data_IF_246547309099
#
_entry.id   IF_246547309099
#
_cell.length_a   1.000
_cell.length_b   1.000
_cell.length_c   1.000
_cell.angle_alpha   90.00
_cell.angle_beta   90.00
_cell.angle_gamma   90.00
#
_symmetry.space_group_name_H-M   'P 1'
#
loop_
_entity.id
_entity.type
_entity.pdbx_description
1 polymer ?
#
# COMPACT_ATOMS: atom_id res chain seq x y z
N UNK A 1 12.97 3.08 -8.25
CA UNK A 1 12.41 4.96 -7.44
C UNK A 1 11.35 4.36 -6.48
N UNK A 2 10.04 3.96 -6.82
CA UNK A 2 8.86 3.40 -5.98
C UNK A 2 9.05 2.18 -5.11
N UNK A 3 10.05 1.41 -5.29
CA UNK A 3 10.17 0.20 -4.54
C UNK A 3 11.17 0.62 -3.03
N UNK A 4 12.08 1.46 -3.23
CA UNK A 4 13.21 2.15 -2.39
C UNK A 4 12.29 3.42 -1.25
N UNK A 5 11.74 3.81 -1.94
CA UNK A 5 10.45 4.72 -0.81
C UNK A 5 9.44 3.82 -0.24
N UNK A 6 8.86 2.47 -0.65
CA UNK A 6 8.47 1.88 -0.13
C UNK A 6 9.02 1.03 0.72
N UNK A 7 10.25 0.76 0.89
CA UNK A 7 11.57 0.34 1.71
C UNK A 7 11.71 1.52 3.33
N UNK A 8 11.75 2.42 2.35
CA UNK A 8 11.81 3.68 3.68
C UNK A 8 10.15 3.95 4.65
N UNK A 9 9.14 3.96 3.49
CA UNK A 9 8.32 4.21 4.59
C UNK A 9 8.11 2.25 5.50
N UNK A 10 8.52 1.41 5.39
CA UNK A 10 8.42 0.28 5.81
C UNK A 10 9.08 0.80 7.01
N UNK A 11 10.37 0.94 6.57
CA UNK A 11 11.42 1.38 7.61
C UNK A 11 10.85 2.21 9.09
N UNK A 12 9.98 3.16 8.77
CA UNK A 12 9.26 4.33 9.26
C UNK A 12 8.64 3.76 10.20
N UNK A 13 7.63 2.81 9.52
CA UNK A 13 6.50 2.44 10.23
C UNK A 13 6.92 1.05 11.25
N UNK A 14 8.44 0.89 11.04
CA UNK A 14 8.76 -0.19 12.00
C UNK A 14 9.72 0.57 13.22
N UNK A 15 10.16 1.54 13.23
CA UNK A 15 10.42 2.76 14.16
C UNK A 15 9.74 3.31 15.05
N UNK A 16 8.67 3.61 14.28
CA UNK A 16 7.22 4.20 15.16
C UNK A 16 6.66 2.88 16.06
N UNK A 17 7.02 1.84 15.54
CA UNK A 17 5.62 0.40 16.50
C UNK A 17 6.93 0.48 17.49
N UNK A 18 8.43 0.41 17.09
CA UNK A 18 9.23 0.62 18.11
C UNK A 18 9.18 1.75 19.25
N UNK A 19 8.83 2.96 19.04
CA UNK A 19 8.74 3.63 20.03
C UNK A 19 7.62 3.85 20.69
N UNK A 20 6.64 3.76 19.97
CA UNK A 20 5.39 3.57 20.22
C UNK A 20 4.86 1.88 21.65
N UNK A 21 5.43 0.71 21.46
CA UNK A 21 5.75 0.27 22.39
C UNK A 21 6.66 0.35 23.54
N UNK A 22 7.68 1.35 23.46
CA UNK A 22 8.57 1.81 24.41
C UNK A 22 8.11 2.49 25.28
N UNK A 23 7.63 4.11 24.46
CA UNK A 23 6.56 5.16 25.27
C UNK A 23 5.34 4.56 25.28
N UNK A 24 4.85 4.24 25.23
CA UNK A 24 3.06 4.06 25.06
C UNK A 24 2.20 4.73 24.44
N UNK A 25 0.66 5.49 25.00
CA UNK A 25 0.04 5.54 24.40
C UNK A 25 0.05 7.23 24.73
N UNK A 26 0.66 7.61 25.51
CA UNK A 26 0.92 8.87 25.80
C UNK A 26 1.61 10.18 24.64
N UNK A 27 1.98 9.21 23.52
CA UNK A 27 3.14 9.34 22.57
C UNK A 27 2.19 10.15 21.57
N UNK A 28 0.81 9.73 21.77
CA UNK A 28 -0.06 10.41 21.53
C UNK A 28 -1.19 11.17 21.70
N UNK A 29 -0.77 11.80 22.72
CA UNK A 29 -1.98 12.70 23.80
C UNK A 29 -2.17 13.63 22.60
N UNK A 30 -3.80 13.90 22.97
CA UNK A 30 -4.05 15.22 22.36
C UNK A 30 -3.47 16.61 22.48
N UNK A 31 -3.14 17.45 21.67
CA UNK A 31 -2.75 18.81 21.26
C UNK A 31 -0.91 18.54 21.89
N UNK A 32 -0.33 17.13 21.92
CA UNK A 32 0.92 17.26 22.05
C UNK A 32 1.67 17.63 20.56
N UNK A 33 2.81 18.35 20.54
CA UNK A 33 3.25 17.83 19.63
C UNK A 33 3.88 17.13 18.67
N UNK A 34 4.40 16.29 19.52
CA UNK A 34 4.89 14.95 19.03
C UNK A 34 3.40 14.57 17.94
N UNK A 35 2.26 14.38 18.66
CA UNK A 35 0.73 13.90 17.60
C UNK A 35 1.01 14.74 16.06
N UNK A 36 1.04 16.05 16.44
CA UNK A 36 1.17 16.94 15.14
C UNK A 36 2.79 16.39 14.22
N UNK A 37 3.86 16.89 14.63
CA UNK A 37 4.62 16.19 13.75
C UNK A 37 5.33 14.51 12.69
N UNK A 38 3.73 13.82 13.74
CA UNK A 38 3.90 12.66 13.64
C UNK A 38 3.08 12.54 12.35
N UNK A 39 1.70 13.39 12.79
CA UNK A 39 0.58 13.33 11.70
C UNK A 39 0.87 14.02 10.48
N UNK A 40 1.79 15.08 10.17
CA UNK A 40 2.76 15.37 9.13
C UNK A 40 3.93 14.76 8.30
N UNK A 41 4.59 14.00 8.93
CA UNK A 41 5.37 12.65 8.67
C UNK A 41 4.97 11.40 8.40
N UNK A 42 3.62 10.87 8.54
CA UNK A 42 2.91 10.29 8.72
C UNK A 42 2.58 10.38 6.88
N UNK A 43 1.79 11.72 6.77
CA UNK A 43 0.61 12.14 5.38
C UNK A 43 2.33 12.49 4.80
N UNK A 44 3.33 12.69 5.26
CA UNK A 44 4.51 13.32 4.05
C UNK A 44 4.81 12.35 3.02
N UNK A 45 5.11 10.81 4.24
CA UNK A 45 5.65 9.84 2.97
C UNK A 45 4.34 9.16 2.26
N UNK A 46 3.50 9.27 2.70
CA UNK A 46 2.00 9.00 1.83
C UNK A 46 2.11 10.43 0.15
N UNK A 47 2.49 11.14 0.28
CA UNK A 47 2.60 11.93 -0.43
C UNK A 47 3.64 12.06 -1.41
N UNK A 48 4.61 11.61 -0.96
CA UNK A 48 5.75 11.44 -1.85
C UNK A 48 5.66 10.09 -2.73
N UNK A 49 5.04 8.79 -2.00
CA UNK A 49 4.62 7.72 -3.10
C UNK A 49 3.60 7.99 -3.95
N UNK A 50 2.49 9.35 -3.50
CA UNK A 50 1.93 9.54 -4.43
C UNK A 50 2.18 10.38 -5.64
N UNK A 51 3.57 10.95 -5.04
CA UNK A 51 3.97 12.17 -6.35
C UNK A 51 4.63 11.20 -7.38
N UNK A 52 5.57 10.11 -6.50
CA UNK A 52 5.91 9.34 -8.17
C UNK A 52 5.27 8.42 -8.75
N UNK A 53 3.85 7.97 -8.26
CA UNK A 53 2.39 7.81 -9.17
C UNK A 53 2.08 8.59 -9.92
N UNK A 54 1.70 9.61 -9.40
CA UNK A 54 1.67 11.32 -10.09
C UNK A 54 2.18 12.01 -11.25
N UNK A 55 3.38 11.58 -11.71
CA UNK A 55 4.18 11.39 -12.88
C UNK A 55 2.89 10.33 -14.06
N UNK A 56 2.52 9.26 -13.88
CA UNK A 56 1.50 8.49 -14.32
C UNK A 56 -0.14 9.24 -14.33
N UNK A 57 -0.43 10.06 -13.09
CA UNK A 57 -1.68 10.45 -13.12
C UNK A 57 -2.21 11.64 -12.48
N UNK A 58 -1.79 12.74 -13.06
CA UNK A 58 -1.68 14.30 -12.88
C UNK A 58 -2.81 14.89 -12.10
N UNK A 59 -3.93 14.51 -12.34
CA UNK A 59 -5.17 14.44 -11.45
C UNK A 59 -5.63 14.10 -10.15
N UNK A 60 -4.99 13.59 -9.69
CA UNK A 60 -4.99 12.82 -8.29
C UNK A 60 -4.69 13.71 -6.82
N UNK A 61 -3.01 14.12 -7.44
CA UNK A 61 -2.29 14.91 -6.79
C UNK A 61 -3.24 16.65 -6.16
N UNK A 62 -3.89 16.70 -7.06
CA UNK A 62 -4.09 18.02 -6.41
C UNK A 62 -4.96 18.16 -5.01
N UNK A 63 -5.90 16.98 -5.48
CA UNK A 63 -7.13 16.93 -4.31
C UNK A 63 -6.16 16.54 -2.75
N UNK A 64 -5.33 15.51 -3.09
CA UNK A 64 -5.29 15.03 -2.29
C UNK A 64 -3.86 16.01 -0.97
N UNK A 65 -3.60 16.40 -2.01
CA UNK A 65 -2.08 17.48 -1.05
C UNK A 65 -3.13 18.57 -0.58
N UNK A 66 -3.69 19.18 -1.51
CA UNK A 66 -4.16 20.10 -1.03
C UNK A 66 -4.94 20.17 0.56
N UNK A 67 -5.99 18.52 0.53
CA UNK A 67 -7.00 18.87 1.65
C UNK A 67 -5.66 18.36 3.09
N UNK A 68 -4.60 17.62 2.67
CA UNK A 68 -3.71 17.12 3.97
C UNK A 68 -2.93 18.55 4.26
N UNK A 69 -2.31 19.49 3.22
CA UNK A 69 -1.26 20.65 3.55
C UNK A 69 -2.43 21.17 4.20
N UNK A 70 -3.80 21.67 4.12
CA UNK A 70 -4.85 22.75 4.92
C UNK A 70 -4.78 22.30 6.31
N UNK A 71 -4.76 20.76 6.27
CA UNK A 71 -4.97 20.34 7.71
C UNK A 71 -3.94 20.16 8.55
N UNK A 72 -2.52 20.58 8.04
CA UNK A 72 -1.41 20.41 8.90
C UNK A 72 -1.16 22.12 8.85
N UNK A 73 -1.74 23.11 8.26
CA UNK A 73 -1.56 24.85 8.19
C UNK A 73 -2.43 25.14 9.69
N UNK A 74 -3.94 24.23 9.13
CA UNK A 74 -5.33 24.24 10.63
C UNK A 74 -4.42 24.06 11.83
N UNK A 75 -3.52 22.93 11.91
CA UNK A 75 -3.16 22.37 13.29
C UNK A 75 -4.32 21.46 13.76
N UNK A 76 -5.04 21.02 12.52
CA UNK A 76 -6.29 20.03 13.69
C UNK A 76 -5.75 18.52 13.17
N UNK A 77 -4.63 18.59 13.97
CA UNK A 77 -4.09 16.88 13.91
C UNK A 77 -4.54 16.45 15.59
N UNK A 78 -5.52 15.22 15.05
CA UNK A 78 -6.62 14.73 16.29
C UNK A 78 -5.87 13.38 16.47
N UNK A 79 -6.05 12.31 17.71
CA UNK A 79 -5.63 11.59 18.08
C UNK A 79 -6.88 10.48 17.05
N UNK A 80 -6.89 9.43 16.47
CA UNK A 80 -7.70 8.29 15.93
C UNK A 80 -8.27 7.22 17.75
N UNK A 81 -9.51 6.82 17.16
CA UNK A 81 -9.84 6.26 18.20
C UNK A 81 -9.14 5.20 19.19
N UNK A 82 -7.75 4.69 18.58
CA UNK A 82 -7.22 3.73 18.59
C UNK A 82 -5.71 4.08 19.16
N UNK A 83 -5.38 5.31 19.29
CA UNK A 83 -4.02 6.03 19.27
C UNK A 83 -3.37 5.91 18.98
N UNK A 84 -3.16 5.24 17.45
CA UNK A 84 -2.26 4.48 17.12
C UNK A 84 -1.39 5.89 15.95
N UNK A 85 -2.54 6.38 15.48
CA UNK A 85 -2.23 7.42 14.54
C UNK A 85 -2.97 8.54 14.70
N UNK A 86 -2.40 10.11 14.32
CA UNK A 86 -3.15 11.26 14.14
C UNK A 86 -3.84 11.17 12.99
N UNK A 87 -4.57 11.70 12.76
CA UNK A 87 -5.52 12.85 11.20
C UNK A 87 -5.96 13.88 11.73
N UNK A 88 -6.16 14.60 10.71
CA UNK A 88 -6.55 15.59 10.07
C UNK A 88 -8.06 15.70 10.21
N UNK A 89 -9.01 16.18 10.75
CA UNK A 89 -10.62 16.52 9.89
C UNK A 89 -11.42 15.31 10.86
N UNK A 90 -10.75 15.10 11.64
CA UNK A 90 -11.73 13.94 13.07
C UNK A 90 -12.76 14.44 13.45
N UNK A 91 -12.85 16.06 13.94
CA UNK A 91 -13.85 16.98 14.54
C UNK A 91 -15.23 16.52 14.12
N UNK A 92 -16.14 17.04 15.14
CA UNK A 92 -17.50 16.75 14.70
C UNK A 92 -18.27 18.07 14.50
N UNK A 93 -17.28 18.99 13.36
CA UNK A 93 -17.74 20.35 12.83
C UNK A 93 -18.29 20.11 11.23
N UNK A 94 -19.13 20.69 11.01
CA UNK A 94 -19.42 20.32 10.12
C UNK A 94 -18.30 19.90 8.32
N UNK A 95 -17.84 20.77 8.67
CA UNK A 95 -16.68 20.98 7.94
C UNK A 95 -15.67 20.03 7.91
N UNK A 96 -15.41 19.55 8.70
CA UNK A 96 -13.78 18.38 8.79
C UNK A 96 -14.93 16.87 8.77
N UNK A 97 -16.11 17.11 8.44
CA UNK A 97 -17.06 16.08 8.16
C UNK A 97 -17.37 15.71 6.58
N UNK A 98 -17.52 17.18 6.40
CA UNK A 98 -17.57 17.28 4.44
C UNK A 98 -16.20 17.11 3.96
N UNK A 99 -15.18 17.23 4.62
CA UNK A 99 -13.69 16.44 4.11
C UNK A 99 -13.37 15.79 3.88
N UNK A 100 -13.25 14.95 5.68
CA UNK A 100 -13.45 13.31 5.85
C UNK A 100 -13.82 12.64 4.37
N UNK A 101 -15.37 13.28 4.38
CA UNK A 101 -16.35 12.23 2.56
C UNK A 101 -15.22 12.43 1.86
N UNK A 102 -15.28 13.70 1.52
CA UNK A 102 -14.09 13.95 0.61
C UNK A 102 -13.50 12.75 -0.02
N UNK A 103 -12.36 12.95 1.02
CA UNK A 103 -10.85 12.26 1.39
C UNK A 103 -11.65 10.40 1.32
N UNK A 104 -12.74 10.04 1.52
CA UNK A 104 -13.10 8.71 1.82
C UNK A 104 -13.65 8.57 0.09
N UNK A 105 -13.91 9.34 -0.71
CA UNK A 105 -13.86 9.42 -2.09
C UNK A 105 -12.53 9.08 -3.08
N UNK A 106 -11.42 10.39 -2.53
CA UNK A 106 -10.28 10.21 -2.76
C UNK A 106 -9.39 8.95 -2.26
N UNK A 107 -10.09 7.97 -1.63
CA UNK A 107 -9.46 6.60 -1.48
C UNK A 107 -10.07 5.77 -2.40
N UNK A 108 -11.93 6.00 -2.06
CA UNK A 108 -12.19 4.92 -3.36
C UNK A 108 -12.06 4.78 -4.86
N UNK A 109 -12.17 5.88 -5.51
CA UNK A 109 -12.17 6.28 -6.97
C UNK A 109 -11.08 5.68 -7.39
N UNK A 110 -9.29 6.48 -6.88
CA UNK A 110 -8.22 5.13 -7.31
C UNK A 110 -7.99 4.05 -7.01
N UNK A 111 -8.60 3.69 -6.00
CA UNK A 111 -8.50 1.83 -6.13
C UNK A 111 -9.22 1.01 -6.76
N UNK A 112 -10.42 1.46 -7.33
CA UNK A 112 -11.28 0.91 -8.51
C UNK A 112 -10.63 0.82 -9.52
N UNK A 113 -10.01 2.40 -9.95
CA UNK A 113 -9.19 2.58 -11.27
C UNK A 113 -7.67 1.95 -11.48
N UNK A 114 -7.16 2.04 -9.94
CA UNK A 114 -5.64 0.99 -10.35
C UNK A 114 -6.40 -0.27 -10.62
N UNK A 115 -7.35 -0.83 -10.04
CA UNK A 115 -8.07 -2.20 -10.01
C UNK A 115 -8.07 -2.44 -11.47
N UNK A 116 -9.02 -1.87 -11.88
CA UNK A 116 -9.55 -2.08 -13.47
C UNK A 116 -8.12 -1.52 -13.97
N UNK A 117 -7.22 -0.77 -13.98
CA UNK A 117 -6.01 -0.88 -15.06
C UNK A 117 -4.59 -2.49 -14.88
N UNK A 118 -4.89 -2.46 -13.52
CA UNK A 118 -4.60 -3.86 -13.45
C UNK A 118 -4.94 -5.10 -14.36
N UNK A 119 -6.78 -5.12 -14.30
CA UNK A 119 -7.17 -6.33 -15.15
C UNK A 119 -7.23 -5.75 -16.57
N UNK A 120 -6.95 -4.79 -17.18
CA UNK A 120 -6.96 -4.66 -18.46
C UNK A 120 -5.16 -5.38 -18.46
N UNK A 121 -4.02 -4.52 -17.68
CA UNK A 121 -2.96 -5.42 -18.05
C UNK A 121 -2.70 -6.74 -18.31
N UNK A 122 -3.57 -7.77 -17.18
CA UNK A 122 -3.96 -9.03 -16.93
C UNK A 122 -4.53 -9.57 -17.79
N UNK A 123 -5.85 -8.65 -18.80
CA UNK A 123 -6.66 -9.31 -20.02
C UNK A 123 -5.61 -9.33 -21.19
N UNK A 124 -4.30 -8.05 -21.06
CA UNK A 124 -3.49 -7.97 -22.36
C UNK A 124 -2.40 -9.38 -22.32
N UNK A 125 -2.54 -9.70 -21.12
CA UNK A 125 -1.28 -10.17 -21.21
C UNK A 125 -1.56 -12.07 -21.36
N UNK A 126 -2.81 -12.30 -20.75
CA UNK A 126 -3.65 -13.67 -21.04
C UNK A 126 -4.05 -13.73 -22.74
N UNK A 127 -4.33 -12.34 -23.42
CA UNK A 127 -4.34 -12.78 -25.13
C UNK A 127 -3.06 -12.87 -25.60
N UNK A 128 -1.94 -12.77 -25.19
CA UNK A 128 -0.38 -12.29 -25.15
C UNK A 128 -0.14 -14.09 -25.00
N UNK A 129 -0.28 -14.99 -23.83
CA UNK A 129 -0.16 -16.17 -23.64
C UNK A 129 -1.17 -17.34 -24.39
N UNK A 130 -2.02 -16.79 -25.05
CA UNK A 130 -3.52 -17.85 -26.05
C UNK A 130 -3.07 -17.42 -27.22
N UNK A 131 -1.89 -16.97 -27.56
CA UNK A 131 -1.23 -16.72 -28.85
C UNK A 131 -0.29 -17.65 -28.96
N UNK A 132 0.59 -17.64 -27.94
CA UNK A 132 2.02 -18.42 -27.95
C UNK A 132 1.20 -19.87 -27.43
N UNK A 133 -0.03 -19.98 -26.92
CA UNK A 133 -0.53 -21.06 -26.16
C UNK A 133 -1.21 -21.74 -27.85
N UNK A 134 -1.44 -21.26 -28.67
CA UNK A 134 -2.17 -21.70 -29.85
C UNK A 134 -0.65 -22.61 -30.94
N UNK A 135 0.33 -21.63 -31.05
CA UNK A 135 1.94 -21.67 -31.40
C UNK A 135 2.29 -22.94 -31.20
N UNK A 136 2.47 -23.27 -29.75
CA UNK A 136 3.02 -24.39 -29.05
C UNK A 136 2.44 -25.60 -29.12
N UNK A 137 0.91 -25.31 -29.96
CA UNK A 137 0.29 -26.65 -30.18
C UNK A 137 0.28 -27.49 -31.41
N UNK A 138 0.38 -25.92 -32.33
CA UNK A 138 0.90 -26.11 -34.05
C UNK A 138 2.30 -27.08 -33.98
N UNK A 139 3.38 -26.62 -33.32
CA UNK A 139 4.33 -27.47 -33.00
C UNK A 139 4.51 -28.56 -32.40
N UNK A 140 3.30 -28.73 -31.50
CA UNK A 140 3.55 -30.29 -31.03
C UNK A 140 4.41 -29.92 -29.66
N UNK A 141 4.67 -29.02 -29.03
CA UNK A 141 5.22 -28.75 -27.96
C UNK A 141 4.99 -29.04 -26.53
N UNK A 142 4.75 -30.08 -25.73
CA UNK A 142 4.20 -30.08 -24.65
C UNK A 142 4.94 -29.53 -23.59
N UNK A 143 6.10 -29.38 -23.28
CA UNK A 143 6.79 -28.54 -22.51
C UNK A 143 6.50 -27.07 -22.25
N UNK A 144 6.17 -25.97 -23.43
CA UNK A 144 5.84 -25.12 -23.17
C UNK A 144 4.45 -25.10 -23.40
N UNK A 145 3.44 -25.65 -23.42
CA UNK A 145 2.52 -26.11 -22.57
C UNK A 145 2.15 -26.04 -21.18
N UNK A 146 2.79 -26.50 -20.92
CA UNK A 146 2.96 -26.83 -19.12
C UNK A 146 3.15 -25.72 -18.74
N UNK A 147 4.35 -24.90 -18.74
CA UNK A 147 4.83 -23.76 -18.50
C UNK A 147 3.70 -22.60 -18.83
N UNK A 148 3.29 -22.42 -20.00
CA UNK A 148 2.02 -21.48 -20.23
C UNK A 148 0.91 -21.57 -19.01
N UNK A 149 0.37 -22.58 -18.43
CA UNK A 149 -0.43 -23.50 -17.35
C UNK A 149 0.04 -22.56 -16.64
N UNK A 150 1.21 -22.86 -16.25
CA UNK A 150 2.03 -22.33 -14.98
C UNK A 150 1.59 -20.53 -15.08
N UNK A 151 1.96 -20.53 -15.43
CA UNK A 151 2.19 -18.71 -16.04
C UNK A 151 0.67 -17.79 -16.25
N UNK A 152 -0.28 -18.67 -16.50
CA UNK A 152 -1.32 -18.28 -16.48
C UNK A 152 -2.49 -18.58 -15.01
N UNK A 153 -1.57 -19.16 -14.43
CA UNK A 153 -2.17 -19.78 -12.82
C UNK A 153 -1.41 -18.17 -11.88
N UNK A 154 -0.05 -17.96 -12.30
CA UNK A 154 0.32 -16.81 -11.56
C UNK A 154 -0.30 -15.84 -12.22
N UNK A 155 -0.31 -15.32 -13.41
CA UNK A 155 -1.19 -14.75 -13.53
C UNK A 155 -2.34 -13.86 -12.85
N UNK A 156 -3.57 -15.55 -12.80
CA UNK A 156 -4.71 -14.96 -11.97
C UNK A 156 -4.56 -15.11 -10.55
N UNK A 157 -3.55 -15.21 -9.83
CA UNK A 157 -3.00 -15.41 -8.52
C UNK A 157 -2.47 -13.81 -8.27
N UNK A 158 -2.11 -13.15 -8.89
CA UNK A 158 -1.78 -11.88 -8.98
C UNK A 158 -3.14 -10.97 -9.23
N UNK A 159 -3.79 -10.67 -10.37
CA UNK A 159 -4.90 -10.03 -10.25
C UNK A 159 -6.00 -10.07 -9.09
N UNK A 160 -5.95 -11.88 -8.49
CA UNK A 160 -6.92 -11.95 -7.13
C UNK A 160 -6.44 -11.05 -5.67
N UNK A 161 -4.76 -10.77 -5.61
CA UNK A 161 -3.68 -10.19 -4.58
C UNK A 161 -3.89 -9.07 -5.04
N UNK A 162 -3.87 -8.41 -6.31
CA UNK A 162 -4.16 -6.91 -6.45
C UNK A 162 -5.52 -6.51 -6.21
N UNK A 163 -6.55 -7.25 -6.31
CA UNK A 163 -8.12 -6.89 -5.76
C UNK A 163 -8.10 -6.74 -4.47
N UNK A 164 -7.76 -7.94 -3.66
CA UNK A 164 -7.62 -8.32 -2.38
C UNK A 164 -6.80 -7.16 -1.72
N UNK A 165 -5.78 -6.65 -2.39
CA UNK A 165 -4.89 -5.16 -1.72
C UNK A 165 -5.56 -4.06 -1.54
N UNK A 166 -6.10 -3.68 -3.16
CA UNK A 166 -6.74 -2.23 -3.43
C UNK A 166 -7.66 -2.20 -3.51
N UNK A 167 -9.24 -3.42 -3.59
CA UNK A 167 -10.49 -3.32 -2.58
C UNK A 167 -10.70 -3.75 -1.42
N UNK A 168 -10.18 -5.25 -0.78
CA UNK A 168 -10.25 -5.74 0.32
C UNK A 168 -9.79 -4.96 1.26
N UNK A 169 -8.31 -4.47 1.51
CA UNK A 169 -7.76 -3.41 2.46
C UNK A 169 -8.13 -2.42 2.82
N UNK A 170 -8.52 -2.12 1.43
CA UNK A 170 -8.59 -0.40 1.67
C UNK A 170 -10.41 -0.07 1.85
N UNK A 171 -11.31 -1.35 1.79
CA UNK A 171 -12.64 -0.87 1.93
C UNK A 171 -13.25 -0.65 2.81
N UNK A 172 -12.43 -1.61 3.94
CA UNK A 172 -12.85 -1.30 5.64
C UNK A 172 -12.79 0.07 6.00
N UNK A 173 -11.37 0.80 5.27
CA UNK A 173 -11.07 2.15 5.55
C UNK A 173 -12.53 3.35 4.95
N UNK A 174 -12.66 2.88 3.84
CA UNK A 174 -13.99 4.07 3.19
C UNK A 174 -14.95 3.84 3.54
N UNK A 175 -15.17 2.69 3.87
CA UNK A 175 -16.97 1.92 4.16
C UNK A 175 -17.26 2.58 5.88
N UNK A 176 -15.95 2.37 6.53
CA UNK A 176 -16.29 3.02 7.69
C UNK A 176 -16.41 4.19 8.20
N UNK A 177 -15.38 5.28 7.06
CA UNK A 177 -15.55 6.75 6.75
C UNK A 177 -17.24 6.89 6.27
N UNK A 178 -17.56 6.21 5.35
CA UNK A 178 -19.06 6.97 4.73
C UNK A 178 -20.04 6.44 6.12
N UNK A 179 -19.95 5.38 6.80
CA UNK A 179 -20.74 4.20 7.87
C UNK A 179 -20.81 5.94 9.05
N UNK A 180 -19.80 6.51 9.55
CA UNK A 180 -19.80 7.59 10.21
C UNK A 180 -20.80 8.41 9.91
N UNK A 181 -20.86 8.76 8.91
CA UNK A 181 -21.54 9.94 8.02
C UNK A 181 -22.84 9.18 7.68
N UNK A 182 -23.14 8.59 7.76
CA UNK A 182 -24.64 8.10 7.09
C UNK A 182 -25.45 7.41 8.37
N UNK A 183 -24.70 6.98 9.52
CA UNK A 183 -25.11 6.06 10.49
C UNK A 183 -24.71 6.99 11.49
N UNK A 184 -24.34 7.42 11.68
CA UNK A 184 -23.30 8.46 13.03
C UNK A 184 -22.57 6.99 13.71
N UNK A 185 -22.13 6.18 12.98
CA UNK A 185 -21.00 4.96 13.46
C UNK A 185 -19.55 5.14 13.87
N UNK A 186 -19.71 5.41 15.27
CA UNK A 186 -18.27 5.47 15.90
C UNK A 186 -17.14 4.12 15.89
N UNK A 187 -16.50 4.43 14.80
CA UNK A 187 -15.11 3.36 14.65
C UNK A 187 -14.89 3.16 16.17
N UNK A 188 -14.82 1.71 16.39
CA UNK A 188 -14.43 1.07 17.99
C UNK A 188 -12.36 1.21 17.53
N UNK A 189 -12.05 1.36 18.86
CA UNK A 189 -10.48 1.59 18.47
C UNK A 189 -10.02 0.25 18.04
N UNK A 190 -10.55 -0.94 17.90
CA UNK A 190 -10.06 -2.33 17.74
C UNK A 190 -10.10 -2.53 16.06
N UNK A 191 -11.72 -1.72 15.38
CA UNK A 191 -11.45 -1.65 14.07
C UNK A 191 -10.52 -0.56 13.61
N UNK A 192 -10.19 0.74 14.41
CA UNK A 192 -9.20 1.34 13.67
C UNK A 192 -8.26 0.96 13.12
N UNK A 193 -7.28 0.11 14.30
CA UNK A 193 -6.00 -0.83 14.50
C UNK A 193 -6.23 -1.51 13.05
N UNK A 194 -7.31 -1.86 12.98
CA UNK A 194 -7.65 -2.85 12.22
C UNK A 194 -7.29 -2.47 10.70
N UNK A 195 -8.01 -0.97 10.40
CA UNK A 195 -8.29 -0.46 9.19
C UNK A 195 -6.29 0.18 9.00
N UNK A 196 -5.79 0.20 9.52
CA UNK A 196 -4.38 1.11 10.04
C UNK A 196 -3.68 -0.23 9.37
N UNK A 197 -3.59 -1.23 10.07
CA UNK A 197 -2.72 -2.50 9.57
C UNK A 197 -3.16 -2.52 8.21
N UNK A 198 -4.10 -2.58 8.04
CA UNK A 198 -4.35 -4.04 6.69
C UNK A 198 -4.15 -2.28 5.45
N UNK A 199 -4.37 -1.00 5.75
CA UNK A 199 -3.92 -0.17 4.94
C UNK A 199 -2.07 -0.55 4.58
N UNK A 200 -1.42 -0.31 5.84
CA UNK A 200 0.09 -0.49 6.29
C UNK A 200 0.29 -1.78 5.44
N UNK A 201 0.08 -3.08 5.54
CA UNK A 201 0.52 -4.11 4.76
C UNK A 201 -0.09 -3.97 3.62
N UNK A 202 -1.21 -3.22 3.18
CA UNK A 202 -1.09 -3.08 1.12
C UNK A 202 -0.11 -2.11 0.92
N UNK A 203 0.21 -0.82 1.48
CA UNK A 203 1.76 -0.22 1.20
C UNK A 203 2.88 -0.85 1.26
N UNK A 204 2.59 -2.04 1.94
CA UNK A 204 4.15 -2.68 1.99
C UNK A 204 4.17 -3.34 1.08
N UNK A 205 3.46 -4.26 0.53
CA UNK A 205 2.92 -5.15 -0.40
C UNK A 205 2.62 -4.63 -1.96
N UNK A 206 3.00 -3.40 -1.94
CA UNK A 206 2.74 -2.86 -3.68
C UNK A 206 4.44 -3.15 -4.17
N UNK A 207 5.13 -2.91 -3.85
CA UNK A 207 6.51 -3.45 -4.40
C UNK A 207 6.55 -4.69 -5.15
N UNK A 208 6.56 -5.44 -4.18
CA UNK A 208 6.08 -7.08 -4.45
C UNK A 208 5.28 -7.25 -5.61
N UNK A 209 4.12 -6.92 -6.07
CA UNK A 209 3.16 -6.75 -7.32
C UNK A 209 3.96 -6.10 -7.76
N UNK A 210 3.88 -4.55 -8.20
CA UNK A 210 4.70 -4.16 -9.25
C UNK A 210 5.85 -4.73 -9.95
N UNK A 211 6.82 -5.57 -8.86
CA UNK A 211 8.04 -6.25 -9.65
C UNK A 211 7.25 -7.73 -9.91
N UNK A 212 6.63 -8.02 -9.59
CA UNK A 212 6.02 -9.42 -10.16
C UNK A 212 5.13 -9.57 -11.91
N UNK A 213 4.65 -8.35 -11.64
CA UNK A 213 3.84 -8.08 -13.26
C UNK A 213 4.66 -7.68 -13.70
N UNK A 214 6.54 -7.11 -14.06
CA UNK A 214 7.36 -7.01 -14.66
C UNK A 214 7.99 -8.40 -15.08
N UNK A 215 8.33 -8.64 -16.15
CA UNK A 215 8.87 -10.28 -16.09
C UNK A 215 10.59 -9.87 -16.14
N UNK A 216 10.47 -8.77 -17.34
CA UNK A 216 12.18 -8.26 -16.92
C UNK A 216 12.55 -8.29 -15.67
N UNK A 217 11.76 -7.43 -15.25
CA UNK A 217 12.83 -6.94 -13.57
C UNK A 217 12.84 -8.27 -12.92
N UNK A 218 11.64 -9.28 -13.03
CA UNK A 218 11.72 -10.42 -12.30
C UNK A 218 13.02 -11.44 -12.10
N UNK A 219 13.88 -11.39 -13.64
CA UNK A 219 14.74 -12.08 -13.72
C UNK A 219 16.03 -11.05 -13.01
N UNK A 220 16.19 -9.68 -12.66
CA UNK A 220 16.83 -8.98 -12.26
C UNK A 220 16.85 -9.37 -11.03
N UNK A 221 15.62 -9.35 -9.84
CA UNK A 221 15.09 -9.03 -9.08
C UNK A 221 15.39 -10.79 -8.38
N UNK A 222 15.49 -11.93 -8.85
CA UNK A 222 15.79 -13.33 -8.69
C UNK A 222 17.22 -13.30 -8.56
N UNK A 223 18.19 -12.88 -9.51
CA UNK A 223 19.27 -12.54 -10.00
C UNK A 223 20.37 -11.30 -8.48
N UNK A 224 19.23 -10.30 -8.00
CA UNK A 224 19.73 -9.78 -6.72
C UNK A 224 19.30 -10.24 -5.58
N UNK A 225 18.34 -11.26 -5.98
CA UNK A 225 18.13 -11.94 -4.23
C UNK A 225 18.87 -13.42 -4.24
N UNK A 226 19.49 -14.08 -5.13
CA UNK A 226 20.27 -15.12 -4.93
C UNK A 226 21.89 -14.33 -4.49
N UNK A 227 22.08 -13.22 -4.87
CA UNK A 227 23.49 -11.99 -4.72
C UNK A 227 23.31 -11.48 -3.05
N UNK A 228 21.99 -11.83 -2.57
CA UNK A 228 21.60 -11.56 -1.25
C UNK A 228 21.91 -12.80 -0.65
N UNK A 229 21.27 -14.01 -0.68
CA UNK A 229 20.95 -15.01 -0.37
C UNK A 229 23.09 -15.67 -0.23
N UNK A 230 23.49 -15.30 -1.42
CA UNK A 230 24.87 -16.19 -1.57
C UNK A 230 25.69 -15.23 -0.13
N UNK A 231 25.75 -13.97 -0.74
CA UNK A 231 26.18 -13.28 0.88
C UNK A 231 26.05 -13.19 2.46
N UNK A 232 24.49 -13.38 2.85
CA UNK A 232 24.05 -14.20 3.67
C UNK A 232 24.63 -15.42 3.99
N UNK A 233 25.06 -16.49 3.21
CA UNK A 233 25.44 -17.39 3.47
C UNK A 233 26.75 -17.44 3.65
N UNK A 234 27.78 -16.91 3.28
CA UNK A 234 28.90 -16.34 3.01
C UNK A 234 29.01 -15.72 4.58
N UNK A 235 28.31 -14.64 5.10
CA UNK A 235 28.98 -14.12 6.43
C UNK A 235 28.11 -15.47 7.39
N UNK A 236 27.06 -16.01 7.20
CA UNK A 236 26.78 -16.94 8.07
C UNK A 236 27.93 -17.80 8.69
N UNK A 237 28.78 -18.36 7.32
CA UNK A 237 29.92 -19.28 7.21
C UNK A 237 30.88 -18.61 7.75
N UNK A 238 31.04 -17.45 7.88
CA UNK A 238 32.31 -16.43 8.80
C UNK A 238 32.05 -16.71 10.16
N UNK A 239 30.65 -16.08 10.64
CA UNK A 239 30.52 -16.88 11.87
C UNK A 239 30.97 -17.56 12.51
N UNK A 240 30.03 -19.16 12.16
CA UNK A 240 30.28 -20.44 12.44
C UNK A 240 31.75 -20.75 12.40
N UNK A 241 32.81 -19.71 11.77
CA UNK A 241 34.30 -20.32 12.17
C UNK A 241 35.16 -19.80 12.91
N UNK A 242 34.02 -18.93 13.28
CA UNK A 242 34.74 -18.21 14.87
C UNK A 242 34.82 -18.99 16.26
N UNK A 243 33.72 -20.03 16.17
CA UNK A 243 33.40 -20.57 17.45
C UNK A 243 33.55 -21.88 16.49
#
# INVERSE_FOLDING_TARGET
MLCFLELIIAVEVCILSIFKFAVGYKFFEKNSIQCAIWGFFMQWLNRVEIVIVCILSTLRYLMRTFFFSYGAILGDAKPSSSYIQCHSFLGSDPFSTHISLGLSFCYLIPCWITTINYFLVGWNANKKLNVIKHEAKINNDRACLAELRKQKRKLLGQLIIVFILYNGFFMLSYVTMIMKYTNNYRRTPFVDAMVFTLITVSISLNPLITVSFQPDLNSEFLFFLVKINAKLKSMLKSITKIW
#
